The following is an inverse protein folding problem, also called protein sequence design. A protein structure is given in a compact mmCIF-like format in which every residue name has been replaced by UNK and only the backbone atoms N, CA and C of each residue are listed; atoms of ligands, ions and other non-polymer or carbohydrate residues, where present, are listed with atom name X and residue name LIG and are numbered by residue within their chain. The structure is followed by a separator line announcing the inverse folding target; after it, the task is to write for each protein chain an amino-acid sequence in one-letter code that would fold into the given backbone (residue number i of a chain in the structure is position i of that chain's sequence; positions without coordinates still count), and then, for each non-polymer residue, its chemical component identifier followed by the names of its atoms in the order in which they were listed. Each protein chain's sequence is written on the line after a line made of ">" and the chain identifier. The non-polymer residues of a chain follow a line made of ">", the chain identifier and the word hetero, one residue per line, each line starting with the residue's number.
data_IF_982895420224
#
_entry.id   IF_982895420224
#
_cell.length_a   1.000
_cell.length_b   1.000
_cell.length_c   1.000
_cell.angle_alpha   90.00
_cell.angle_beta   90.00
_cell.angle_gamma   90.00
#
_symmetry.space_group_name_H-M   'P 1'
#
loop_
_entity.id
_entity.type
_entity.pdbx_description
1 polymer ?
#
# COMPACT_ATOMS: atom_id res chain seq x y z
N UNK A 1 31.77 1.53 -4.61
CA UNK A 1 31.45 3.09 -4.04
C UNK A 1 30.08 3.20 -4.19
N UNK A 2 28.54 2.34 -5.52
CA UNK A 2 27.51 2.09 -5.32
C UNK A 2 27.06 1.52 -3.62
N UNK A 3 27.63 0.31 -3.01
CA UNK A 3 27.30 -0.11 -1.94
C UNK A 3 27.03 0.97 -0.65
N UNK A 4 28.06 1.93 -0.98
CA UNK A 4 28.26 2.92 -0.09
C UNK A 4 27.50 3.80 0.18
N UNK A 5 27.04 4.30 -1.07
CA UNK A 5 25.83 5.52 -1.47
C UNK A 5 24.63 5.01 -0.93
N UNK A 6 24.07 3.60 -1.33
CA UNK A 6 22.91 2.78 -0.58
C UNK A 6 22.98 2.53 0.99
N UNK A 7 23.92 2.37 0.98
CA UNK A 7 24.26 2.37 2.79
C UNK A 7 23.83 3.53 3.30
N UNK A 8 24.30 4.97 3.21
CA UNK A 8 24.19 6.02 3.24
C UNK A 8 22.61 6.62 3.20
N UNK A 9 21.82 6.18 2.41
CA UNK A 9 20.81 6.59 1.85
C UNK A 9 19.94 6.18 2.80
N UNK A 10 20.39 4.41 3.11
CA UNK A 10 19.20 4.19 4.02
C UNK A 10 19.45 4.54 5.26
N UNK A 11 20.86 4.47 6.18
CA UNK A 11 20.80 5.34 7.42
C UNK A 11 20.29 6.60 7.34
N UNK A 12 20.56 7.18 6.20
CA UNK A 12 19.93 8.72 6.76
C UNK A 12 18.28 8.83 6.51
N UNK A 13 17.71 7.61 5.81
CA UNK A 13 16.64 7.78 6.11
C UNK A 13 15.60 7.47 7.23
N UNK A 14 16.50 6.24 7.99
CA UNK A 14 15.74 5.92 9.30
C UNK A 14 16.22 7.13 10.48
N UNK A 15 17.89 7.89 10.36
CA UNK A 15 18.33 8.95 11.18
C UNK A 15 16.67 9.91 11.03
N UNK A 16 16.50 10.26 9.57
CA UNK A 16 15.64 11.11 9.46
C UNK A 16 14.23 11.23 9.99
N UNK A 17 13.55 9.51 9.93
CA UNK A 17 12.78 9.06 10.57
C UNK A 17 12.72 9.23 11.88
N UNK A 18 13.47 8.47 12.79
CA UNK A 18 13.65 9.16 13.99
C UNK A 18 13.92 9.99 14.36
N UNK A 19 14.53 11.36 13.87
CA UNK A 19 14.40 12.64 14.66
C UNK A 19 12.66 13.25 14.32
N UNK A 20 12.28 12.34 13.25
CA UNK A 20 10.44 13.19 12.82
C UNK A 20 9.62 12.51 14.48
N UNK A 21 9.95 11.42 14.31
CA UNK A 21 8.89 10.47 15.37
C UNK A 21 9.32 11.19 16.67
N UNK A 22 11.00 11.26 17.58
CA UNK A 22 10.71 11.77 18.32
C UNK A 22 10.31 13.42 18.82
N UNK A 23 10.62 14.20 17.55
CA UNK A 23 9.95 15.49 17.34
C UNK A 23 8.15 15.52 17.74
N UNK A 24 7.70 14.78 16.86
CA UNK A 24 6.53 14.37 17.06
C UNK A 24 5.77 13.70 18.15
N UNK A 25 6.88 13.19 18.93
CA UNK A 25 6.46 12.35 20.43
C UNK A 25 6.70 13.42 21.44
N UNK A 26 7.64 14.24 21.31
CA UNK A 26 7.70 15.46 21.81
C UNK A 26 6.98 16.85 22.23
N UNK A 27 6.56 16.61 21.18
CA UNK A 27 5.59 17.59 20.67
C UNK A 27 3.50 17.55 21.34
N UNK A 28 3.83 15.59 21.67
CA UNK A 28 2.07 15.02 21.53
C UNK A 28 1.39 15.75 20.90
N UNK A 29 1.98 15.34 19.14
CA UNK A 29 1.43 15.71 17.96
C UNK A 29 -0.13 15.16 18.04
N UNK A 30 0.17 13.70 17.95
CA UNK A 30 -1.19 13.00 18.26
C UNK A 30 -1.70 13.08 19.69
N UNK A 31 -1.79 13.42 20.54
CA UNK A 31 -2.83 13.45 21.57
C UNK A 31 -2.95 12.32 22.37
N UNK A 32 -1.95 11.47 22.30
CA UNK A 32 -2.30 10.02 22.75
C UNK A 32 -3.04 10.00 23.58
N UNK A 33 -4.06 9.08 23.66
CA UNK A 33 -4.99 8.34 25.08
C UNK A 33 -6.04 9.85 26.04
N UNK A 34 -5.83 10.99 24.79
CA UNK A 34 -6.67 12.59 25.27
C UNK A 34 -7.80 12.09 24.47
N UNK A 35 -8.90 12.43 24.84
CA UNK A 35 -10.09 12.16 24.52
C UNK A 35 -10.50 13.29 23.18
N UNK A 36 -10.99 13.51 22.27
CA UNK A 36 -11.41 14.19 21.10
C UNK A 36 -12.74 14.06 21.08
N UNK A 37 -13.40 15.91 21.38
CA UNK A 37 -15.04 16.06 21.63
C UNK A 37 -15.32 15.89 20.01
N UNK A 38 -16.72 14.75 20.23
CA UNK A 38 -17.34 14.82 18.97
C UNK A 38 -18.85 14.77 19.18
N UNK A 39 -19.43 15.12 18.20
CA UNK A 39 -20.90 14.94 18.07
C UNK A 39 -21.00 13.67 17.04
N UNK A 40 -22.23 12.66 18.12
CA UNK A 40 -22.07 11.67 17.19
C UNK A 40 -24.10 11.83 16.39
N UNK A 41 -24.22 11.90 15.47
CA UNK A 41 -25.96 12.22 14.73
C UNK A 41 -26.11 10.76 14.24
N UNK A 42 -27.34 10.28 14.90
CA UNK A 42 -28.31 9.30 14.84
C UNK A 42 -28.92 9.34 13.60
N UNK A 43 -29.15 8.95 12.71
CA UNK A 43 -30.45 9.15 10.91
C UNK A 43 -31.34 8.34 11.35
N UNK A 44 -31.05 7.37 12.15
CA UNK A 44 -32.05 6.33 12.77
C UNK A 44 -32.32 6.10 14.74
N UNK A 45 -33.38 5.81 14.13
CA UNK A 45 -33.67 5.24 15.94
C UNK A 45 -32.37 4.36 16.47
N UNK A 46 -31.90 4.72 17.43
CA UNK A 46 -31.14 4.04 18.63
C UNK A 46 -31.86 2.69 18.92
N UNK A 47 -31.40 1.70 18.26
CA UNK A 47 -31.52 0.22 19.09
C UNK A 47 -30.54 -0.19 20.00
N UNK A 48 -30.38 -0.19 20.86
CA UNK A 48 -29.19 -0.94 22.09
C UNK A 48 -28.71 -2.32 21.77
N UNK A 49 -29.88 -3.06 21.37
CA UNK A 49 -29.66 -4.52 21.06
C UNK A 49 -29.22 -4.65 19.63
N UNK A 50 -28.84 -4.05 18.76
CA UNK A 50 -28.09 -4.01 17.76
C UNK A 50 -26.76 -3.64 17.16
N UNK A 51 -25.88 -4.26 17.03
CA UNK A 51 -24.57 -4.35 17.06
C UNK A 51 -23.92 -3.45 16.57
N UNK A 52 -24.36 -2.98 15.46
CA UNK A 52 -23.61 -1.92 14.36
C UNK A 52 -24.67 -0.68 13.95
N UNK A 53 -24.56 0.22 14.64
CA UNK A 53 -24.90 1.23 14.30
C UNK A 53 -24.70 2.72 13.19
N UNK A 54 -25.23 2.78 11.89
CA UNK A 54 -24.73 3.83 11.13
C UNK A 54 -24.90 5.32 11.77
N UNK A 55 -23.79 6.17 11.96
CA UNK A 55 -24.03 7.52 12.43
C UNK A 55 -22.87 8.65 11.76
N UNK A 56 -23.12 9.23 11.82
CA UNK A 56 -22.64 10.97 11.08
C UNK A 56 -21.88 11.28 12.70
N UNK A 57 -20.68 11.53 12.26
CA UNK A 57 -19.67 11.78 13.09
C UNK A 57 -18.84 13.50 12.76
N UNK A 58 -19.43 14.19 14.23
CA UNK A 58 -19.19 15.54 13.56
C UNK A 58 -18.33 15.99 14.40
N UNK A 59 -17.26 16.36 13.99
CA UNK A 59 -16.03 17.17 14.89
C UNK A 59 -15.83 18.82 14.58
N UNK A 60 -16.02 19.47 15.26
CA UNK A 60 -15.91 21.05 15.11
C UNK A 60 -15.07 21.45 15.06
N UNK A 61 -14.70 21.77 13.57
CA UNK A 61 -13.61 22.61 13.06
C UNK A 61 -12.68 23.22 13.87
N UNK A 62 -13.26 23.92 14.82
CA UNK A 62 -11.96 24.99 15.66
C UNK A 62 -12.26 24.51 16.70
N UNK A 63 -12.65 23.26 17.25
CA UNK A 63 -12.18 22.08 18.72
C UNK A 63 -11.39 21.42 17.95
N UNK A 64 -11.17 20.68 16.63
CA UNK A 64 -10.76 20.10 16.04
C UNK A 64 -9.11 20.57 15.90
N UNK A 65 -9.17 21.96 15.46
CA UNK A 65 -8.15 22.59 15.18
C UNK A 65 -6.86 23.19 16.63
N UNK A 66 -7.73 23.68 17.63
CA UNK A 66 -7.20 23.55 19.04
C UNK A 66 -6.73 22.77 19.89
N UNK A 67 -7.86 21.28 19.59
CA UNK A 67 -7.18 20.14 20.22
C UNK A 67 -6.00 19.47 19.43
N UNK A 68 -5.35 19.79 18.29
CA UNK A 68 -4.54 19.37 17.52
C UNK A 68 -3.32 20.03 17.02
N UNK A 69 -3.96 21.65 17.36
CA UNK A 69 -2.95 22.85 16.84
C UNK A 69 -2.39 23.09 15.51
N UNK A 70 -3.20 22.32 14.49
CA UNK A 70 -3.82 22.41 12.82
C UNK A 70 -4.66 23.46 12.65
N UNK A 71 -4.91 23.80 11.26
CA UNK A 71 -5.48 24.74 10.60
C UNK A 71 -7.11 23.81 10.72
N UNK A 72 -8.02 24.53 10.90
CA UNK A 72 -9.45 24.15 10.93
C UNK A 72 -9.57 23.03 9.74
N UNK A 73 -10.23 21.33 9.75
CA UNK A 73 -10.35 21.09 8.43
C UNK A 73 -11.95 21.54 7.54
N UNK A 74 -12.12 21.31 6.18
CA UNK A 74 -12.75 21.91 5.57
C UNK A 74 -14.29 21.07 5.40
N UNK A 75 -14.10 19.59 6.02
CA UNK A 75 -15.01 18.97 6.26
C UNK A 75 -15.24 18.84 8.13
N UNK A 76 -16.77 18.64 8.12
CA UNK A 76 -16.83 18.70 9.57
C UNK A 76 -17.96 17.54 10.21
N UNK A 77 -18.37 16.55 9.22
CA UNK A 77 -19.26 15.64 8.97
C UNK A 77 -18.58 14.34 8.48
N UNK A 78 -18.10 12.92 9.14
CA UNK A 78 -17.53 11.88 8.75
C UNK A 78 -18.54 10.79 8.44
N UNK A 79 -18.92 10.38 8.05
CA UNK A 79 -19.42 8.77 7.77
C UNK A 79 -18.95 7.72 8.87
N UNK A 80 -19.59 7.28 9.37
CA UNK A 80 -18.92 6.04 10.52
C UNK A 80 -20.14 5.07 10.99
N UNK A 81 -19.75 3.71 11.91
CA UNK A 81 -20.26 3.28 12.54
C UNK A 81 -19.90 2.69 13.62
N UNK A 82 -21.21 3.33 14.32
CA UNK A 82 -21.35 2.69 16.27
C UNK A 82 -21.16 1.73 16.51
N UNK A 83 -20.17 0.24 16.79
CA UNK A 83 -19.85 -0.42 16.96
C UNK A 83 -20.43 -0.66 19.17
N UNK A 84 -21.36 -1.50 19.03
CA UNK A 84 -21.30 -2.15 20.49
C UNK A 84 -20.80 -3.49 20.47
N UNK A 85 -20.14 -3.21 21.29
CA UNK A 85 -19.23 -4.68 22.22
C UNK A 85 -19.73 -4.57 23.68
N UNK A 86 -19.03 -6.00 24.18
CA UNK A 86 -19.55 -6.16 25.67
C UNK A 86 -18.56 -5.71 26.47
N UNK A 87 -17.26 -5.12 26.01
CA UNK A 87 -16.19 -4.47 26.89
C UNK A 87 -16.57 -2.86 26.11
N UNK A 88 -17.67 -2.33 25.66
CA UNK A 88 -17.37 -0.85 25.62
C UNK A 88 -17.89 -0.72 23.87
N UNK A 89 -18.09 0.55 23.72
CA UNK A 89 -17.92 0.99 22.50
C UNK A 89 -17.29 1.43 21.44
N UNK A 90 -17.42 1.67 20.57
CA UNK A 90 -16.28 1.87 19.58
C UNK A 90 -16.77 2.76 18.37
N UNK A 91 -16.28 3.18 17.96
CA UNK A 91 -16.70 4.40 16.74
C UNK A 91 -15.38 3.89 15.73
N UNK A 92 -16.17 3.19 14.22
CA UNK A 92 -15.48 3.49 13.29
C UNK A 92 -15.99 4.06 12.02
N UNK A 93 -14.75 4.90 11.25
CA UNK A 93 -14.97 5.56 10.37
C UNK A 93 -15.11 5.03 9.24
N UNK A 94 -15.61 5.26 8.28
CA UNK A 94 -16.01 4.31 7.07
C UNK A 94 -14.86 4.60 6.13
N UNK A 95 -14.60 3.36 5.23
CA UNK A 95 -13.64 3.42 4.46
C UNK A 95 -14.22 4.57 3.16
N UNK A 96 -12.45 5.05 3.08
CA UNK A 96 -12.80 6.44 1.74
C UNK A 96 -13.00 7.82 2.11
N UNK A 97 -13.34 7.82 3.32
CA UNK A 97 -13.42 8.99 4.11
C UNK A 97 -12.10 9.86 4.12
N UNK A 98 -12.19 10.89 3.94
CA UNK A 98 -11.17 12.37 4.02
C UNK A 98 -10.78 12.30 5.25
N UNK A 99 -10.20 11.65 6.07
CA UNK A 99 -9.95 12.12 7.58
C UNK A 99 -9.25 13.68 7.55
N UNK A 100 -8.74 14.77 8.34
CA UNK A 100 -7.93 15.61 8.90
C UNK A 100 -6.78 15.03 8.90
N UNK A 101 -5.63 15.97 9.02
CA UNK A 101 -4.40 15.69 9.69
C UNK A 101 -5.12 15.70 11.26
N UNK A 102 -4.31 15.71 12.51
CA UNK A 102 -3.67 13.87 12.43
C UNK A 102 -4.63 12.56 12.27
N UNK A 103 -5.60 12.70 12.44
CA UNK A 103 -6.52 11.62 11.91
C UNK A 103 -6.09 10.20 11.09
N UNK A 104 -6.21 11.16 9.71
CA UNK A 104 -5.71 10.42 8.85
C UNK A 104 -4.74 9.53 8.90
N UNK A 105 -3.27 10.25 9.71
CA UNK A 105 -2.04 9.84 9.69
C UNK A 105 -2.09 8.01 10.95
N UNK A 106 -3.41 8.86 11.86
CA UNK A 106 -3.21 8.23 13.30
C UNK A 106 -4.15 6.65 12.02
N UNK A 107 -5.31 6.63 11.09
CA UNK A 107 -5.80 5.62 10.16
C UNK A 107 -4.48 4.91 9.76
N UNK A 108 -3.05 5.52 9.12
CA UNK A 108 -2.53 4.87 7.98
C UNK A 108 -2.24 4.09 9.04
N UNK A 109 -1.69 4.23 10.13
CA UNK A 109 -0.74 3.09 11.60
C UNK A 109 -1.72 2.49 12.09
N UNK A 110 -2.86 3.22 12.90
CA UNK A 110 -3.14 1.87 14.04
C UNK A 110 -4.72 1.37 12.72
N UNK A 111 -4.58 1.82 11.69
CA UNK A 111 -6.21 1.38 10.87
C UNK A 111 -5.92 -0.12 11.19
N UNK A 112 -7.34 -1.18 11.88
CA UNK A 112 -7.44 -2.25 11.51
C UNK A 112 -6.95 -2.79 10.17
N UNK A 113 -6.62 -4.74 10.03
CA UNK A 113 -6.39 -4.42 8.93
C UNK A 113 -7.26 -4.08 7.60
N UNK A 114 -7.87 -3.76 7.47
CA UNK A 114 -9.31 -3.40 6.22
C UNK A 114 -8.61 -1.73 6.59
N UNK A 115 -7.89 -0.70 7.09
CA UNK A 115 -7.97 0.53 7.18
C UNK A 115 -8.84 1.72 7.82
N UNK A 116 -9.82 1.32 8.82
CA UNK A 116 -10.31 2.02 9.05
C UNK A 116 -9.83 2.60 10.59
N UNK A 117 -10.31 3.73 10.71
CA UNK A 117 -9.88 3.99 11.74
C UNK A 117 -10.47 4.16 13.01
N UNK A 118 -10.19 3.46 14.18
CA UNK A 118 -11.20 3.20 15.05
C UNK A 118 -10.98 3.93 16.60
N UNK A 119 -11.79 4.10 16.90
CA UNK A 119 -11.38 4.99 18.45
C UNK A 119 -12.41 4.46 19.71
N UNK A 120 -12.39 4.09 21.08
CA UNK A 120 -13.26 3.81 22.25
C UNK A 120 -14.01 5.27 22.22
N UNK A 121 -15.23 5.28 22.37
CA UNK A 121 -16.20 6.07 22.67
C UNK A 121 -16.74 5.89 23.88
N UNK A 122 -16.45 7.20 24.76
CA UNK A 122 -17.89 7.63 25.82
C UNK A 122 -19.10 8.06 25.67
N UNK A 123 -20.26 8.30 25.70
CA UNK A 123 -21.11 9.05 25.30
C UNK A 123 -21.15 9.76 26.83
N UNK A 124 -21.73 11.02 26.52
CA UNK A 124 -21.73 11.97 27.80
C UNK A 124 -22.97 11.75 28.53
N UNK A 125 -24.17 11.29 27.72
CA UNK A 125 -25.70 11.33 28.41
C UNK A 125 -26.17 9.79 27.86
N UNK A 126 -26.07 8.42 28.08
CA UNK A 126 -26.36 7.16 27.70
C UNK A 126 -28.35 7.17 27.97
N UNK A 127 -27.86 7.11 28.83
CA UNK A 127 -29.26 6.75 29.63
C UNK A 127 -30.44 7.43 29.71
N UNK A 128 -30.27 8.86 29.35
CA UNK A 128 -31.53 10.18 29.51
C UNK A 128 -32.27 10.63 28.28
N UNK A 129 -31.10 10.76 27.11
CA UNK A 129 -31.33 11.27 25.51
C UNK A 129 -32.47 10.10 25.07
N UNK A 130 -32.07 9.05 24.82
CA UNK A 130 -32.98 7.98 24.30
C UNK A 130 -34.45 7.99 24.96
N UNK A 131 -34.45 8.51 26.08
CA UNK A 131 -35.84 8.15 26.45
C UNK A 131 -36.61 9.52 26.34
N UNK A 132 -36.30 10.60 25.87
CA UNK A 132 -36.48 11.99 25.69
C UNK A 132 -36.95 12.17 23.97
N UNK A 133 -36.15 11.54 23.00
CA UNK A 133 -36.13 12.02 21.89
C UNK A 133 -37.31 10.83 20.98
N UNK A 134 -38.24 11.67 21.15
CA UNK A 134 -39.24 10.69 20.20
C UNK A 134 -39.06 10.89 18.52
N UNK A 135 -38.47 11.06 17.99
CA UNK A 135 -37.79 11.22 16.19
C UNK A 135 -36.62 11.97 16.28
N UNK A 136 -36.34 10.61 14.94
CA UNK A 136 -34.81 10.94 14.45
C UNK A 136 -34.89 12.19 13.75
N UNK A 137 -33.54 12.86 13.47
CA UNK A 137 -32.27 12.87 13.85
C UNK A 137 -32.26 13.26 14.84
N UNK A 138 -30.84 12.85 16.01
CA UNK A 138 -30.90 13.23 17.37
C UNK A 138 -29.06 12.91 17.41
N UNK A 139 -29.13 13.92 18.01
CA UNK A 139 -27.02 14.86 18.28
C UNK A 139 -26.91 13.75 19.60
N UNK A 140 -25.94 13.33 19.94
CA UNK A 140 -25.49 12.59 20.96
C UNK A 140 -24.08 13.53 21.14
N UNK A 141 -23.57 14.11 22.26
CA UNK A 141 -21.80 14.88 22.50
C UNK A 141 -21.54 13.49 23.07
N UNK A 142 -19.89 12.90 22.39
CA UNK A 142 -19.22 11.62 22.72
C UNK A 142 -17.55 12.21 23.00
N UNK A 143 -16.99 11.12 23.93
CA UNK A 143 -15.81 11.54 23.79
C UNK A 143 -14.86 10.52 23.21
N UNK A 144 -14.46 10.60 22.31
CA UNK A 144 -13.34 9.63 21.44
C UNK A 144 -12.25 9.17 21.78
N UNK A 145 -11.48 8.61 22.06
CA UNK A 145 -10.09 7.96 22.35
C UNK A 145 -9.90 6.87 21.19
N UNK A 146 -8.36 8.00 20.54
CA UNK A 146 -8.08 6.52 19.50
C UNK A 146 -6.89 5.55 20.21
N UNK A 147 -6.23 4.42 19.61
CA UNK A 147 -5.60 3.98 20.12
C UNK A 147 -4.37 4.89 19.62
N UNK A 148 -2.97 4.67 20.62
CA UNK A 148 -1.92 5.51 20.83
C UNK A 148 -1.40 5.29 19.56
N UNK A 149 -0.50 6.32 18.81
CA UNK A 149 0.59 5.74 17.74
C UNK A 149 1.70 6.44 18.57
N UNK A 150 2.90 5.65 17.68
CA UNK A 150 3.91 6.11 18.36
C UNK A 150 4.73 5.58 16.78
N UNK A 151 5.98 6.48 16.88
CA UNK A 151 7.19 5.92 15.32
C UNK A 151 6.56 5.46 14.05
N UNK A 152 5.41 6.87 13.60
CA UNK A 152 4.88 6.75 12.15
C UNK A 152 5.66 6.72 11.07
N UNK A 153 6.86 7.45 10.86
CA UNK A 153 7.39 7.43 10.12
C UNK A 153 8.28 6.53 10.20
N UNK A 154 9.13 5.61 10.99
CA UNK A 154 10.03 4.46 11.22
C UNK A 154 8.97 3.26 11.00
N UNK A 155 7.26 3.26 11.16
CA UNK A 155 6.88 2.20 11.12
C UNK A 155 6.73 2.11 9.44
N UNK A 156 6.39 2.91 8.62
CA UNK A 156 5.87 3.69 7.60
C UNK A 156 7.22 3.35 6.88
N UNK A 157 8.55 3.58 7.15
CA UNK A 157 9.78 2.98 6.29
C UNK A 157 9.65 0.96 6.86
N UNK A 158 9.20 0.96 7.90
CA UNK A 158 8.92 -0.95 7.81
C UNK A 158 8.12 -1.57 6.74
N UNK A 159 6.94 -1.14 7.00
CA UNK A 159 6.04 -1.75 6.06
C UNK A 159 6.39 -1.12 4.95
N UNK A 160 6.94 -0.01 4.02
CA UNK A 160 7.39 0.10 2.93
C UNK A 160 8.79 -0.87 2.29
N UNK A 161 9.61 -1.15 3.15
CA UNK A 161 10.57 -2.33 2.85
C UNK A 161 10.27 -3.69 3.07
N UNK A 162 8.97 -4.23 3.69
CA UNK A 162 8.03 -5.44 3.67
C UNK A 162 8.00 -5.65 2.63
N UNK A 163 7.02 -4.48 1.97
CA UNK A 163 6.26 -4.58 0.73
C UNK A 163 7.53 -4.64 -0.44
N UNK A 164 8.60 -3.86 -0.36
CA UNK A 164 9.58 -3.84 -1.15
C UNK A 164 10.01 -5.54 -1.71
N UNK A 165 10.07 -5.99 -0.04
CA UNK A 165 11.11 -7.66 -0.57
C UNK A 165 10.14 -7.83 -1.19
N UNK A 166 8.83 -8.31 -0.34
CA UNK A 166 7.48 -9.20 -1.15
C UNK A 166 7.32 -9.01 -2.52
N UNK A 167 7.30 -7.79 -3.10
CA UNK A 167 7.84 -7.35 -4.70
C UNK A 167 8.96 -7.91 -5.12
N UNK A 168 9.97 -7.77 -4.64
CA UNK A 168 10.95 -8.17 -4.86
C UNK A 168 11.24 -9.92 -5.07
N UNK A 169 10.46 -10.63 -4.00
CA UNK A 169 10.55 -12.09 -4.33
C UNK A 169 9.70 -12.32 -4.97
N UNK A 170 8.19 -11.91 -5.21
CA UNK A 170 7.03 -12.42 -6.87
C UNK A 170 8.09 -12.19 -7.78
N UNK A 171 8.94 -11.23 -7.74
CA UNK A 171 10.06 -10.53 -9.31
C UNK A 171 10.87 -11.79 -9.50
N UNK A 172 11.52 -12.27 -8.84
CA UNK A 172 12.44 -13.23 -8.19
C UNK A 172 11.55 -14.55 -9.13
N UNK A 173 11.04 -15.08 -8.29
CA UNK A 173 10.41 -16.57 -8.89
C UNK A 173 9.45 -16.54 -9.97
N UNK A 174 9.25 -14.99 -10.27
CA UNK A 174 8.33 -15.38 -11.83
C UNK A 174 9.13 -15.20 -12.83
N UNK A 175 10.76 -14.53 -12.37
CA UNK A 175 11.59 -14.74 -13.54
C UNK A 175 12.53 -16.07 -13.62
N UNK A 176 12.75 -16.85 -12.34
CA UNK A 176 13.14 -18.03 -11.88
C UNK A 176 12.03 -19.13 -13.24
N UNK A 177 10.65 -18.82 -12.87
CA UNK A 177 10.07 -19.35 -13.96
C UNK A 177 10.14 -18.95 -15.46
N UNK A 178 10.19 -18.54 -15.53
CA UNK A 178 10.74 -17.68 -16.86
C UNK A 178 11.43 -18.60 -17.61
N UNK A 179 12.92 -18.31 -16.75
CA UNK A 179 14.12 -18.87 -17.41
C UNK A 179 13.80 -20.04 -17.10
N UNK A 180 13.25 -21.06 -16.57
CA UNK A 180 13.37 -22.47 -16.46
C UNK A 180 12.74 -22.78 -17.72
N UNK A 181 11.74 -22.17 -17.67
CA UNK A 181 11.01 -22.60 -19.48
C UNK A 181 11.64 -22.21 -20.28
N UNK A 182 12.59 -21.42 -20.56
CA UNK A 182 13.50 -21.09 -21.90
C UNK A 182 15.42 -21.94 -22.07
N UNK A 183 15.29 -22.44 -20.74
CA UNK A 183 16.15 -23.48 -20.59
C UNK A 183 15.79 -24.51 -20.94
N UNK A 184 14.09 -25.15 -20.80
CA UNK A 184 14.22 -26.10 -20.93
C UNK A 184 13.70 -26.18 -22.60
N UNK A 185 13.23 -25.07 -23.04
CA UNK A 185 13.18 -25.34 -24.52
C UNK A 185 14.03 -25.50 -25.32
N UNK A 186 15.42 -24.19 -24.72
CA UNK A 186 16.50 -24.39 -25.41
C UNK A 186 17.15 -25.42 -25.41
N UNK A 187 17.23 -26.45 -24.32
CA UNK A 187 17.48 -27.83 -23.94
C UNK A 187 16.90 -29.00 -24.85
N UNK A 188 15.86 -28.55 -25.11
CA UNK A 188 14.83 -29.67 -26.51
C UNK A 188 15.27 -29.07 -27.83
N UNK A 189 15.54 -28.05 -27.87
CA UNK A 189 16.20 -27.23 -29.66
C UNK A 189 17.69 -27.78 -29.68
N UNK A 190 18.26 -27.89 -28.62
CA UNK A 190 19.97 -28.59 -28.56
C UNK A 190 20.01 -29.90 -29.12
N UNK A 191 19.24 -31.06 -28.30
CA UNK A 191 18.68 -32.41 -28.53
C UNK A 191 18.05 -32.49 -30.54
N UNK A 192 17.45 -31.49 -30.49
CA UNK A 192 16.69 -31.87 -32.05
C UNK A 192 17.46 -31.03 -33.00
N UNK A 193 18.38 -30.50 -32.90
CA UNK A 193 19.54 -30.34 -33.61
C UNK A 193 18.71 -29.27 -34.22
N UNK A 194 18.13 -28.24 -33.79
CA UNK A 194 17.56 -27.05 -34.16
C UNK A 194 18.61 -25.78 -34.09
N UNK A 195 19.45 -26.18 -33.00
CA UNK A 195 20.64 -25.29 -32.96
C UNK A 195 21.74 -25.21 -33.97
N UNK A 196 21.80 -26.60 -34.64
CA UNK A 196 22.93 -26.53 -35.75
C UNK A 196 22.16 -26.23 -37.05
N UNK A 197 21.55 -26.05 -36.81
CA UNK A 197 20.15 -25.87 -38.45
C UNK A 197 20.47 -23.87 -38.11
N UNK A 198 20.34 -23.48 -37.62
CA UNK A 198 20.04 -22.02 -37.10
C UNK A 198 21.46 -21.32 -37.43
N UNK A 199 22.31 -22.18 -36.30
CA UNK A 199 24.11 -21.85 -36.54
C UNK A 199 24.41 -21.88 -38.30
N UNK A 200 23.99 -23.11 -39.36
CA UNK A 200 24.11 -23.18 -40.35
C UNK A 200 23.64 -21.97 -41.40
N UNK A 201 22.41 -21.43 -40.84
CA UNK A 201 21.76 -20.68 -41.57
C UNK A 201 22.11 -19.43 -41.53
N UNK A 202 22.86 -18.80 -40.45
CA UNK A 202 23.35 -18.29 -39.80
C UNK A 202 24.78 -17.63 -40.40
N UNK A 203 25.60 -18.36 -40.02
CA UNK A 203 26.99 -18.49 -40.29
C UNK A 203 27.40 -17.73 -41.61
N UNK A 204 26.98 -17.92 -42.66
CA UNK A 204 27.01 -16.86 -43.82
C UNK A 204 27.63 -15.20 -43.81
N UNK A 205 26.17 -14.83 -42.75
CA UNK A 205 26.16 -13.47 -42.01
C UNK A 205 27.16 -13.52 -41.04
N UNK A 206 27.37 -14.31 -39.94
CA UNK A 206 28.50 -13.96 -38.51
C UNK A 206 29.90 -14.09 -39.49
N UNK A 207 30.44 -15.00 -40.33
CA UNK A 207 31.88 -15.17 -40.61
C UNK A 207 32.48 -13.35 -41.46
N UNK A 208 31.91 -12.85 -41.82
CA UNK A 208 32.53 -11.62 -42.31
C UNK A 208 32.12 -10.65 -40.94
N UNK A 209 31.74 -10.52 -40.12
CA UNK A 209 31.53 -9.84 -38.62
C UNK A 209 32.60 -10.74 -37.32
N UNK A 210 32.70 -11.52 -37.74
CA UNK A 210 33.64 -12.07 -36.73
C UNK A 210 34.65 -13.25 -37.20
N UNK A 211 35.47 -12.87 -37.79
CA UNK A 211 36.61 -13.09 -38.70
C UNK A 211 37.79 -13.93 -37.81
N UNK A 212 37.87 -13.55 -36.72
CA UNK A 212 39.16 -14.14 -35.73
C UNK A 212 38.17 -15.18 -34.96
N UNK A 213 36.83 -15.46 -35.16
CA UNK A 213 36.47 -16.54 -34.51
C UNK A 213 36.32 -17.42 -35.15
N UNK A 214 36.94 -19.34 -34.74
CA UNK A 214 36.59 -20.41 -35.43
C UNK A 214 35.45 -20.99 -35.77
N UNK A 215 35.26 -21.41 -36.90
CA UNK A 215 33.45 -21.47 -37.44
C UNK A 215 33.01 -22.61 -36.83
N UNK A 216 33.45 -23.65 -35.76
CA UNK A 216 32.90 -24.47 -34.61
C UNK A 216 33.59 -23.95 -33.74
N UNK A 217 33.32 -22.67 -33.25
CA UNK A 217 33.07 -22.47 -31.92
C UNK A 217 31.84 -22.44 -30.93
N UNK A 218 31.95 -22.51 -30.23
CA UNK A 218 30.42 -22.49 -29.25
C UNK A 218 29.79 -21.19 -29.22
N UNK A 219 31.08 -20.62 -29.31
CA UNK A 219 30.17 -18.63 -28.99
C UNK A 219 29.33 -18.46 -30.00
N UNK A 220 29.94 -19.32 -31.22
CA UNK A 220 28.91 -18.19 -32.60
C UNK A 220 27.43 -19.16 -32.31
N UNK A 221 27.09 -20.18 -32.20
CA UNK A 221 26.17 -20.82 -31.72
C UNK A 221 25.11 -19.81 -30.53
N UNK A 222 25.80 -19.25 -29.48
CA UNK A 222 25.70 -18.84 -28.81
C UNK A 222 25.01 -17.02 -29.39
N UNK A 223 25.65 -16.41 -29.89
CA UNK A 223 25.62 -15.45 -30.68
C UNK A 223 24.12 -15.59 -31.90
N UNK A 224 24.47 -16.26 -32.68
CA UNK A 224 23.81 -17.15 -33.29
C UNK A 224 22.17 -16.98 -32.95
N UNK A 225 21.94 -17.67 -31.64
CA UNK A 225 20.70 -18.28 -31.44
C UNK A 225 20.20 -16.41 -30.74
N UNK A 226 21.23 -15.72 -30.28
CA UNK A 226 20.50 -14.54 -29.34
C UNK A 226 20.16 -13.61 -30.14
N UNK A 227 20.66 -13.37 -31.68
CA UNK A 227 20.48 -12.86 -32.75
C UNK A 227 18.94 -13.33 -33.79
N UNK A 228 18.92 -14.36 -33.50
CA UNK A 228 17.70 -15.03 -33.99
C UNK A 228 16.35 -14.81 -33.39
N UNK A 229 16.86 -14.94 -31.65
CA UNK A 229 15.73 -14.65 -31.17
C UNK A 229 15.33 -12.81 -30.65
N UNK A 230 16.17 -12.00 -31.14
CA UNK A 230 16.09 -10.92 -31.09
C UNK A 230 14.90 -10.64 -32.92
N UNK A 231 15.61 -10.80 -33.50
CA UNK A 231 14.82 -10.81 -34.70
C UNK A 231 13.19 -11.28 -34.75
N UNK A 232 13.27 -12.37 -34.54
CA UNK A 232 11.96 -13.35 -34.11
C UNK A 232 10.90 -12.67 -32.93
N UNK A 233 11.48 -12.29 -32.07
CA UNK A 233 10.71 -11.24 -30.98
C UNK A 233 10.41 -10.22 -31.73
N UNK A 234 10.98 -9.18 -31.94
CA UNK A 234 10.57 -8.28 -32.63
C UNK A 234 9.56 -8.17 -34.02
N UNK A 235 10.15 -9.42 -34.88
CA UNK A 235 8.87 -9.82 -35.71
C UNK A 235 7.48 -10.41 -35.57
N UNK A 236 7.47 -11.06 -34.15
CA UNK A 236 6.57 -11.51 -33.60
C UNK A 236 5.77 -10.25 -32.63
N UNK A 237 6.32 -9.20 -32.17
CA UNK A 237 5.54 -8.44 -31.69
C UNK A 237 4.59 -7.15 -32.67
N UNK A 238 5.41 -6.89 -33.90
CA UNK A 238 4.72 -6.32 -35.07
C UNK A 238 3.74 -7.17 -35.44
N UNK A 239 3.46 -8.48 -35.64
CA UNK A 239 2.58 -9.14 -36.27
C UNK A 239 1.14 -8.75 -35.11
N UNK A 240 1.66 -9.14 -33.70
CA UNK A 240 1.02 -9.14 -32.32
C UNK A 240 0.23 -7.22 -32.67
N UNK A 241 0.55 -6.64 -32.62
CA UNK A 241 0.38 -5.35 -32.94
C UNK A 241 -0.55 -4.87 -34.23
N UNK A 242 0.14 -5.46 -35.66
CA UNK A 242 -0.95 -5.18 -36.49
C UNK A 242 -2.25 -6.04 -36.91
N UNK A 243 -1.86 -7.46 -35.99
CA UNK A 243 -3.67 -8.00 -35.59
C UNK A 243 -4.66 -7.31 -34.59
N UNK A 244 -4.25 -6.67 -33.75
CA UNK A 244 -5.07 -6.12 -32.49
C UNK A 244 -5.12 -4.08 -33.20
N UNK A 245 -4.86 -3.89 -34.24
CA UNK A 245 -5.16 -2.77 -34.99
C UNK A 245 -5.92 -2.65 -36.31
N UNK A 246 -6.06 -4.43 -36.64
CA UNK A 246 -7.26 -4.58 -37.45
C UNK A 246 -8.38 -5.19 -37.05
#
# INVERSE_FOLDING_TARGET
>A
MLNYIWATLIVSSFLFAAVRDIGDLARDRYRNAEPLPVELMFPNNFDPVVREIAVEIRIDPSEHAAFYGTEPPPTNAYAGTLVQTAEGRLIRFDLGEALPEPLATIQGVSGSGDGELQGTVELAAFAGVFLLSDEPPFTIDADVVFQPVRFVAMNAIGAAALEFAETAATIALGLIGVLALFLGLLKIGEKAGVIHTIVRFVRPVLRPLFPQVPADHPALGMIALNLTANIFGRTVLRIGEAIVEA
#
